data_IF_329715413225
#
_entry.id   IF_329715413225
#
_cell.length_a   1.000
_cell.length_b   1.000
_cell.length_c   1.000
_cell.angle_alpha   90.00
_cell.angle_beta   90.00
_cell.angle_gamma   90.00
#
_symmetry.space_group_name_H-M   'P 1'
#
loop_
_entity.id
_entity.type
_entity.pdbx_description
1 polymer ?
#
# COMPACT_ATOMS: atom_id res chain seq x y z
N UNK A 1 2.11 44.94 17.66
CA UNK A 1 1.02 46.40 17.11
C UNK A 1 1.23 47.32 18.08
N UNK A 2 1.35 48.83 17.77
CA UNK A 2 0.35 49.69 18.93
C UNK A 2 -0.24 50.63 18.31
N UNK A 3 -1.18 51.27 18.49
CA UNK A 3 -2.00 52.13 17.88
C UNK A 3 -2.32 53.48 19.29
N UNK A 4 -2.29 54.69 18.57
CA UNK A 4 -2.56 55.64 20.11
C UNK A 4 -3.60 56.71 19.36
N UNK A 5 -4.61 57.05 20.18
CA UNK A 5 -5.05 58.16 19.64
C UNK A 5 -5.80 58.90 20.91
N UNK A 6 -5.46 60.25 21.25
CA UNK A 6 -5.24 61.14 21.87
C UNK A 6 -4.20 60.59 23.52
N UNK A 7 -5.36 60.39 24.19
CA UNK A 7 -5.24 59.79 25.65
C UNK A 7 -4.95 58.56 25.54
N UNK A 8 -5.53 57.66 24.67
CA UNK A 8 -5.53 56.64 24.45
C UNK A 8 -4.59 55.78 23.89
N UNK A 9 -4.44 54.81 24.38
CA UNK A 9 -2.86 53.67 23.70
C UNK A 9 -3.98 52.07 23.88
N UNK A 10 -3.44 51.55 22.67
CA UNK A 10 -3.34 50.11 22.44
C UNK A 10 -3.45 49.40 21.60
N UNK A 11 -2.71 48.66 22.31
CA UNK A 11 -1.63 47.59 22.18
C UNK A 11 -2.35 45.96 21.42
N UNK A 12 -1.57 45.54 20.83
CA UNK A 12 -1.79 43.57 20.95
C UNK A 12 -0.51 42.88 20.28
N UNK A 13 -0.60 41.82 20.65
CA UNK A 13 0.38 41.07 20.21
C UNK A 13 -0.08 39.44 19.80
N UNK A 14 -0.24 38.63 18.90
CA UNK A 14 -0.09 37.55 18.54
C UNK A 14 -1.61 37.22 17.92
N UNK A 15 -2.26 38.52 17.06
CA UNK A 15 -3.08 37.89 15.84
C UNK A 15 -3.45 36.66 15.55
N UNK A 16 -1.87 36.21 14.62
CA UNK A 16 -1.93 34.89 14.27
C UNK A 16 -2.84 33.76 14.74
N UNK A 17 -2.81 34.06 16.18
CA UNK A 17 -2.76 32.97 17.30
C UNK A 17 -4.39 32.55 17.70
N UNK A 18 -4.98 34.62 17.30
CA UNK A 18 -6.40 34.60 17.52
C UNK A 18 -7.53 33.88 16.88
N UNK A 19 -6.66 33.90 15.53
CA UNK A 19 -7.28 33.13 13.67
C UNK A 19 -7.13 31.43 14.29
N UNK A 20 -5.84 31.57 14.69
CA UNK A 20 -5.41 29.35 14.52
C UNK A 20 -7.12 28.91 14.66
N UNK A 21 -7.42 28.84 15.60
CA UNK A 21 -8.73 28.26 15.66
C UNK A 21 -9.65 27.95 14.66
N UNK A 22 -9.67 29.27 13.83
CA UNK A 22 -10.89 28.74 12.37
C UNK A 22 -9.89 28.20 11.33
N UNK A 23 -8.27 28.38 11.14
CA UNK A 23 -7.87 27.52 10.57
C UNK A 23 -7.91 25.74 10.87
N UNK A 24 -7.75 25.27 11.82
CA UNK A 24 -7.99 24.09 12.61
C UNK A 24 -9.58 23.56 11.80
N UNK A 25 -10.63 24.38 11.59
CA UNK A 25 -11.65 23.82 11.78
C UNK A 25 -11.65 23.88 10.02
N UNK A 26 -11.18 24.91 9.48
CA UNK A 26 -11.23 24.96 8.29
C UNK A 26 -10.35 23.65 7.53
N UNK A 27 -9.09 23.28 8.03
CA UNK A 27 -7.88 21.78 8.24
C UNK A 27 -9.03 20.91 8.12
N UNK A 28 -10.00 21.04 9.27
CA UNK A 28 -11.16 19.82 9.10
C UNK A 28 -11.66 19.61 8.10
N UNK A 29 -12.18 20.53 7.55
CA UNK A 29 -13.16 20.55 6.58
C UNK A 29 -12.37 19.80 5.40
N UNK A 30 -10.88 20.36 5.27
CA UNK A 30 -10.43 19.99 3.99
C UNK A 30 -10.16 18.06 4.17
N UNK A 31 -9.53 17.53 5.51
CA UNK A 31 -9.74 16.43 5.41
C UNK A 31 -10.43 15.69 5.17
N UNK A 32 -11.65 16.02 5.67
CA UNK A 32 -12.91 15.61 5.46
C UNK A 32 -13.78 15.48 4.15
N UNK A 33 -13.44 16.46 3.51
CA UNK A 33 -13.56 16.74 1.84
C UNK A 33 -12.80 15.66 1.12
N UNK A 34 -11.59 15.73 1.55
CA UNK A 34 -11.06 15.09 0.99
C UNK A 34 -11.10 13.41 1.08
N UNK A 35 -11.24 12.89 2.16
CA UNK A 35 -12.06 11.80 2.78
C UNK A 35 -13.06 10.69 1.67
N UNK A 36 -13.99 12.29 1.62
CA UNK A 36 -15.34 12.26 1.02
C UNK A 36 -14.81 11.80 -0.68
N UNK A 37 -13.82 12.30 -1.09
CA UNK A 37 -13.68 12.06 -2.61
C UNK A 37 -12.67 10.83 -2.49
N UNK A 38 -12.09 10.93 -1.78
CA UNK A 38 -11.64 8.93 -1.47
C UNK A 38 -11.88 8.01 -1.73
N UNK A 39 -13.62 8.24 -0.79
CA UNK A 39 -14.53 7.30 -0.57
C UNK A 39 -15.35 7.44 -1.77
N UNK A 40 -15.51 8.40 -2.54
CA UNK A 40 -16.75 8.08 -3.97
C UNK A 40 -15.89 8.10 -5.21
N UNK A 41 -14.41 8.76 -5.25
CA UNK A 41 -13.98 8.95 -6.32
C UNK A 41 -12.85 7.68 -6.52
N UNK A 42 -12.52 7.16 -5.87
CA UNK A 42 -10.89 5.78 -5.69
C UNK A 42 -12.04 4.61 -6.63
N UNK A 43 -10.90 4.44 -7.01
CA UNK A 43 -10.70 2.93 -7.91
C UNK A 43 -9.66 1.59 -7.01
N UNK A 44 -10.26 0.56 -7.16
CA UNK A 44 -9.90 -0.70 -6.49
C UNK A 44 -9.67 -1.38 -7.36
N UNK A 45 -8.42 -2.41 -7.50
CA UNK A 45 -8.66 -3.58 -8.04
C UNK A 45 -7.42 -4.58 -7.64
N UNK A 46 -8.10 -5.84 -7.73
CA UNK A 46 -7.01 -7.11 -7.21
C UNK A 46 -6.72 -8.47 -8.21
N UNK A 47 -5.68 -8.64 -8.77
CA UNK A 47 -5.53 -9.65 -9.89
C UNK A 47 -4.43 -10.79 -9.19
N UNK A 48 -4.28 -11.92 -9.99
CA UNK A 48 -3.89 -12.80 -9.45
C UNK A 48 -2.71 -13.34 -10.77
N UNK A 49 -1.58 -12.52 -11.02
CA UNK A 49 -0.91 -12.94 -12.72
C UNK A 49 0.54 -14.43 -12.58
N UNK A 50 0.61 -14.95 -13.34
CA UNK A 50 0.81 -15.86 -13.47
C UNK A 50 2.88 -15.04 -14.13
N UNK A 51 4.01 -15.80 -13.59
CA UNK A 51 5.17 -14.60 -14.82
C UNK A 51 4.92 -15.18 -15.96
N UNK A 52 5.32 -14.00 -16.65
CA UNK A 52 5.51 -14.07 -18.14
C UNK A 52 3.75 -13.51 -19.12
N UNK A 53 3.43 -13.60 -18.13
CA UNK A 53 1.51 -13.35 -18.60
C UNK A 53 1.51 -11.51 -18.13
N UNK A 54 0.64 -11.06 -19.17
CA UNK A 54 0.30 -9.93 -18.99
C UNK A 54 -1.24 -9.78 -18.44
N UNK A 55 -1.67 -8.34 -18.08
CA UNK A 55 -3.12 -7.81 -17.75
C UNK A 55 -3.07 -6.38 -18.39
N UNK A 56 -4.49 -6.14 -18.29
CA UNK A 56 -4.53 -4.52 -18.43
C UNK A 56 -5.45 -3.60 -17.14
N UNK A 57 -4.87 -2.55 -16.87
CA UNK A 57 -5.19 -2.17 -15.71
C UNK A 57 -6.53 -2.06 -15.17
N UNK A 58 -7.38 -1.46 -16.73
CA UNK A 58 -8.67 -1.23 -16.48
C UNK A 58 -9.51 -2.50 -16.60
N UNK A 59 -9.15 -3.36 -16.62
CA UNK A 59 -9.74 -4.60 -16.84
C UNK A 59 -10.30 -4.75 -15.24
N UNK A 60 -9.18 -4.89 -14.47
CA UNK A 60 -9.23 -5.17 -13.02
C UNK A 60 -9.96 -4.24 -12.43
N UNK A 61 -10.00 -3.04 -12.22
CA UNK A 61 -10.14 -1.30 -11.81
C UNK A 61 -11.65 -1.39 -11.64
N UNK A 62 -12.37 -1.63 -10.13
CA UNK A 62 -13.76 -1.35 -9.87
C UNK A 62 -13.78 0.15 -9.41
N UNK A 63 -14.81 0.96 -9.79
CA UNK A 63 -14.96 1.98 -9.38
C UNK A 63 -15.71 1.58 -7.98
N UNK A 64 -15.26 2.24 -6.99
CA UNK A 64 -15.83 2.27 -5.24
C UNK A 64 -17.19 3.64 -5.27
N UNK A 65 -17.11 4.18 -6.32
CA UNK A 65 -18.03 5.39 -5.92
C UNK A 65 -18.88 6.29 -7.14
N UNK A 66 -19.84 6.87 -7.15
CA UNK A 66 -20.01 6.94 -8.48
C UNK A 66 -19.51 8.66 -9.14
N UNK A 67 -18.52 8.84 -8.30
CA UNK A 67 -17.65 10.13 -9.15
C UNK A 67 -16.43 9.43 -9.79
N UNK A 68 -16.27 8.59 -9.66
CA UNK A 68 -14.71 7.58 -10.15
C UNK A 68 -15.09 7.65 -11.84
N UNK A 69 -14.33 8.66 -12.14
CA UNK A 69 -13.78 8.98 -13.34
C UNK A 69 -12.35 8.21 -13.83
N UNK A 70 -12.79 7.02 -14.64
CA UNK A 70 -11.53 6.11 -15.25
C UNK A 70 -10.37 7.23 -16.37
N UNK A 71 -9.05 7.03 -15.66
CA UNK A 71 -7.99 8.16 -16.17
C UNK A 71 -7.57 7.13 -17.16
N UNK A 72 -6.54 7.60 -18.07
CA UNK A 72 -6.21 7.39 -19.50
C UNK A 72 -5.09 5.81 -18.99
N UNK A 73 -4.35 6.31 -18.04
CA UNK A 73 -3.60 4.95 -17.48
C UNK A 73 -4.27 3.95 -17.39
N UNK A 74 -5.30 3.38 -17.52
CA UNK A 74 -6.08 2.21 -17.59
C UNK A 74 -6.11 1.52 -18.80
N UNK A 75 -5.45 2.03 -19.35
CA UNK A 75 -4.82 1.20 -20.74
C UNK A 75 -3.69 0.50 -20.70
N UNK A 76 -3.15 0.97 -20.15
CA UNK A 76 -1.72 0.63 -19.85
C UNK A 76 -1.95 -1.04 -19.04
N UNK A 77 -0.77 -1.43 -20.20
CA UNK A 77 -0.69 -3.04 -19.99
C UNK A 77 0.24 -3.00 -18.33
N UNK A 78 0.61 -4.22 -18.32
CA UNK A 78 1.93 -4.70 -17.09
C UNK A 78 1.78 -5.98 -17.48
N UNK A 79 2.69 -6.17 -17.79
CA UNK A 79 3.60 -7.90 -18.07
C UNK A 79 4.07 -8.12 -16.31
N UNK A 80 4.01 -9.20 -15.66
CA UNK A 80 4.82 -9.73 -15.06
C UNK A 80 6.30 -10.34 -15.68
N UNK A 81 7.04 -9.89 -15.65
CA UNK A 81 8.46 -10.30 -16.21
C UNK A 81 8.71 -11.49 -15.27
N UNK A 82 8.74 -11.17 -14.38
CA UNK A 82 9.37 -12.13 -13.17
C UNK A 82 8.55 -12.24 -11.81
N UNK A 83 8.68 -13.30 -11.14
CA UNK A 83 8.27 -13.46 -9.36
C UNK A 83 9.07 -14.57 -8.52
N UNK A 84 10.04 -13.72 -7.27
CA UNK A 84 10.52 -14.56 -6.77
C UNK A 84 10.19 -14.28 -5.66
N UNK A 85 11.15 -15.38 -4.60
CA UNK A 85 11.10 -15.13 -3.15
C UNK A 85 12.24 -15.29 -2.47
N UNK A 86 12.82 -14.15 -1.65
CA UNK A 86 13.79 -14.41 -0.64
C UNK A 86 13.49 -15.29 0.68
N UNK A 87 14.52 -16.24 0.89
CA UNK A 87 14.31 -16.97 2.09
C UNK A 87 15.54 -16.87 2.75
N UNK A 88 15.18 -16.75 4.32
CA UNK A 88 16.02 -16.89 5.25
C UNK A 88 16.89 -18.49 5.33
N UNK A 89 18.38 -18.52 6.09
CA UNK A 89 18.96 -19.53 5.90
C UNK A 89 17.77 -20.96 6.93
N UNK A 90 16.91 -20.04 7.87
CA UNK A 90 16.20 -20.84 8.61
C UNK A 90 15.30 -21.87 7.54
N UNK A 91 15.34 -20.83 6.12
CA UNK A 91 14.07 -21.80 4.93
C UNK A 91 12.96 -21.09 5.15
N UNK A 92 12.84 -20.01 6.02
CA UNK A 92 11.64 -18.72 6.24
C UNK A 92 11.74 -18.11 4.35
N UNK A 93 10.25 -17.62 4.86
CA UNK A 93 10.23 -16.96 3.71
C UNK A 93 10.11 -15.29 3.96
N UNK A 94 12.00 -14.55 3.52
CA UNK A 94 12.07 -12.96 4.06
C UNK A 94 11.25 -12.07 2.96
N UNK A 95 11.29 -12.53 1.52
CA UNK A 95 10.80 -11.49 0.95
C UNK A 95 10.34 -11.53 -0.03
N UNK A 96 8.94 -11.24 -0.65
CA UNK A 96 8.45 -11.20 -2.17
C UNK A 96 8.58 -10.32 -3.06
N UNK A 97 9.43 -10.30 -4.19
CA UNK A 97 9.63 -9.41 -5.04
C UNK A 97 9.14 -9.71 -6.47
N UNK A 98 8.18 -8.90 -6.91
CA UNK A 98 7.63 -8.92 -8.32
C UNK A 98 7.95 -8.08 -9.50
N UNK A 99 8.99 -8.46 -10.54
CA UNK A 99 9.60 -7.34 -11.35
C UNK A 99 8.37 -7.22 -12.67
N UNK A 100 8.08 -5.94 -12.70
CA UNK A 100 6.84 -5.42 -13.81
C UNK A 100 7.55 -4.32 -14.56
N UNK A 101 6.99 -4.59 -15.73
CA UNK A 101 7.11 -4.11 -16.83
C UNK A 101 5.62 -3.68 -17.17
N UNK A 102 5.74 -1.97 -17.64
CA UNK A 102 4.28 -1.25 -18.14
C UNK A 102 4.58 -0.48 -19.42
N UNK A 103 3.59 -1.15 -20.65
CA UNK A 103 3.50 -1.15 -21.10
C UNK A 103 2.45 -0.15 -22.33
N UNK A 104 2.95 0.78 -23.26
CA UNK A 104 1.60 1.99 -23.19
C UNK A 104 0.46 1.31 -24.82
N UNK A 105 -0.38 2.17 -25.24
CA UNK A 105 -0.93 1.61 -26.14
C UNK A 105 -0.07 1.62 -27.48
N UNK A 106 0.94 2.19 -27.61
CA UNK A 106 1.83 1.92 -28.88
C UNK A 106 2.59 0.76 -28.53
N UNK A 107 2.42 -0.32 -27.59
CA UNK A 107 3.02 -1.29 -26.94
C UNK A 107 4.71 -0.92 -26.79
N UNK A 108 4.98 0.19 -26.42
CA UNK A 108 6.22 0.84 -25.59
C UNK A 108 6.21 0.49 -24.35
N UNK A 109 7.54 -0.12 -24.07
CA UNK A 109 7.75 0.21 -22.58
C UNK A 109 8.21 1.14 -21.82
N UNK A 110 7.38 1.88 -21.02
CA UNK A 110 7.60 2.94 -20.20
C UNK A 110 7.95 2.80 -18.92
N UNK A 111 7.90 2.10 -18.23
CA UNK A 111 8.67 2.15 -16.86
C UNK A 111 8.76 0.14 -16.61
N UNK A 112 10.20 -0.23 -16.18
CA UNK A 112 10.28 -1.34 -15.19
C UNK A 112 10.73 -1.02 -14.16
N UNK A 113 9.59 -1.84 -13.57
CA UNK A 113 10.33 -1.69 -11.84
C UNK A 113 9.89 -2.70 -11.29
N UNK A 114 11.13 -3.52 -9.75
CA UNK A 114 10.83 -4.79 -9.16
C UNK A 114 10.77 -3.80 -7.84
N UNK A 115 9.57 -4.41 -7.73
CA UNK A 115 8.43 -4.31 -6.30
C UNK A 115 8.94 -5.68 -5.31
N UNK A 116 8.37 -4.85 -3.81
CA UNK A 116 8.13 -6.02 -2.93
C UNK A 116 7.23 -5.26 -2.14
N UNK A 117 6.80 -6.18 -1.00
CA UNK A 117 6.11 -5.79 0.13
C UNK A 117 6.58 -4.71 0.67
N UNK A 118 5.41 -3.44 1.15
CA UNK A 118 5.79 -1.60 1.45
C UNK A 118 6.89 -1.43 0.50
N UNK A 119 7.34 -1.71 -0.77
CA UNK A 119 7.38 -1.01 -1.64
C UNK A 119 6.96 -0.96 -3.13
N UNK A 120 5.68 0.09 -3.09
CA UNK A 120 4.80 -0.06 -4.44
C UNK A 120 5.42 0.51 -5.40
N UNK A 121 4.73 0.43 -6.98
CA UNK A 121 5.03 1.01 -8.17
C UNK A 121 3.64 1.87 -8.44
N UNK A 122 4.57 3.25 -8.04
CA UNK A 122 3.98 4.22 -8.57
C UNK A 122 3.40 4.82 -10.30
N UNK A 123 2.58 5.09 -11.24
CA UNK A 123 2.41 5.21 -12.31
C UNK A 123 1.18 6.17 -12.72
N UNK A 124 1.48 7.14 -12.85
CA UNK A 124 -0.28 7.69 -13.37
C UNK A 124 -1.16 7.93 -12.95
N UNK A 125 -0.84 7.70 -11.38
CA UNK A 125 -2.06 7.98 -9.87
C UNK A 125 -2.39 7.00 -9.38
N UNK A 126 -2.20 5.37 -10.13
CA UNK A 126 -1.87 4.67 -9.54
C UNK A 126 -1.14 3.68 -8.69
N UNK A 127 -1.41 3.11 -7.59
CA UNK A 127 -0.53 2.66 -6.63
C UNK A 127 -0.15 1.35 -7.26
N UNK A 128 0.62 0.31 -7.24
CA UNK A 128 0.80 -1.21 -7.61
C UNK A 128 1.35 -1.57 -6.47
N UNK A 129 0.43 -2.16 -5.62
CA UNK A 129 0.99 -3.26 -4.12
C UNK A 129 1.26 -4.69 -4.47
N UNK A 130 2.74 -5.48 -4.24
CA UNK A 130 2.18 -6.69 -3.66
C UNK A 130 1.72 -7.11 -2.85
N UNK A 131 1.19 -7.78 -2.89
CA UNK A 131 -0.06 -8.39 -1.82
C UNK A 131 -0.09 -9.76 -1.42
N UNK A 132 0.17 -10.21 -2.34
CA UNK A 132 0.22 -12.37 -2.00
C UNK A 132 0.85 -12.92 -3.24
N UNK A 133 1.03 -13.76 -3.16
CA UNK A 133 1.71 -14.67 -4.18
C UNK A 133 0.95 -16.14 -4.64
N UNK A 134 1.30 -16.72 -5.45
CA UNK A 134 0.81 -18.22 -5.42
C UNK A 134 1.26 -18.78 -6.76
N UNK A 135 1.46 -20.59 -6.97
CA UNK A 135 2.28 -20.97 -7.52
C UNK A 135 0.95 -21.83 -8.85
N UNK A 136 1.39 -21.01 -9.85
CA UNK A 136 0.49 -21.37 -10.73
C UNK A 136 0.99 -23.04 -11.48
N UNK A 137 2.04 -23.06 -12.14
CA UNK A 137 2.54 -24.28 -13.01
C UNK A 137 3.67 -24.64 -12.39
N UNK A 138 4.07 -26.07 -12.52
CA UNK A 138 5.19 -26.72 -12.11
C UNK A 138 5.77 -27.49 -13.43
N UNK A 139 7.31 -27.34 -14.06
CA UNK A 139 7.66 -27.69 -15.14
C UNK A 139 8.60 -28.88 -15.09
N UNK A 140 8.07 -29.98 -15.65
CA UNK A 140 8.50 -31.66 -15.30
C UNK A 140 8.86 -32.49 -16.83
N UNK A 141 9.83 -32.64 -16.60
CA UNK A 141 10.17 -33.62 -17.78
C UNK A 141 10.46 -35.20 -17.13
N UNK A 142 9.43 -36.42 -18.04
CA UNK A 142 9.69 -37.09 -18.09
C UNK A 142 10.20 -38.22 -18.99
N UNK A 143 11.24 -38.95 -18.70
CA UNK A 143 12.52 -39.70 -19.39
C UNK A 143 12.99 -38.98 -20.83
N UNK A 144 13.41 -37.12 -20.18
CA UNK A 144 13.61 -36.63 -21.01
C UNK A 144 12.93 -35.82 -22.08
N UNK A 145 11.11 -36.46 -22.00
CA UNK A 145 10.32 -35.59 -22.77
C UNK A 145 9.53 -34.50 -22.11
N UNK A 146 9.06 -33.29 -22.85
CA UNK A 146 8.28 -32.11 -21.99
C UNK A 146 9.46 -31.27 -22.36
N UNK A 147 9.55 -29.94 -21.68
CA UNK A 147 8.66 -30.08 -20.02
C UNK A 147 7.29 -29.82 -20.52
N UNK A 148 6.03 -30.36 -19.87
CA UNK A 148 5.15 -30.76 -19.79
C UNK A 148 4.66 -29.60 -18.09
N UNK A 149 4.18 -28.36 -18.69
CA UNK A 149 3.22 -27.79 -17.56
C UNK A 149 2.29 -28.12 -16.61
N UNK A 150 2.06 -29.08 -15.56
CA UNK A 150 0.92 -29.07 -14.96
C UNK A 150 0.62 -27.74 -14.20
N UNK A 151 -0.62 -27.56 -13.90
CA UNK A 151 -0.97 -26.58 -13.15
C UNK A 151 -1.09 -27.21 -11.95
N UNK A 152 -0.62 -26.07 -10.77
CA UNK A 152 -0.59 -25.85 -9.87
C UNK A 152 -1.82 -25.68 -8.53
N UNK A 153 -2.53 -26.67 -8.20
CA UNK A 153 -4.05 -26.22 -7.51
C UNK A 153 -3.81 -25.94 -6.66
N UNK A 154 -4.42 -24.74 -5.60
CA UNK A 154 -4.63 -24.42 -4.24
C UNK A 154 -5.22 -25.60 -3.37
N UNK A 155 -4.74 -26.36 -2.29
CA UNK A 155 -4.80 -27.24 -1.64
C UNK A 155 -5.86 -26.61 -0.12
N UNK A 156 -7.00 -27.17 -0.06
CA UNK A 156 -7.59 -25.95 1.06
C UNK A 156 -7.03 -26.70 2.36
N UNK A 157 -5.95 -26.25 3.65
CA UNK A 157 -5.88 -27.02 4.75
C UNK A 157 -6.59 -26.06 5.96
N UNK A 158 -6.52 -26.35 7.03
CA UNK A 158 -7.19 -26.25 8.07
C UNK A 158 -5.99 -25.30 8.63
N UNK A 159 -5.82 -23.94 8.42
CA UNK A 159 -5.03 -23.02 8.61
C UNK A 159 -4.30 -21.94 7.55
N UNK A 160 -3.69 -21.25 8.34
CA UNK A 160 -3.27 -20.07 6.97
C UNK A 160 -1.65 -20.34 6.18
N UNK A 161 -1.20 -21.83 5.83
CA UNK A 161 -0.76 -22.42 6.00
C UNK A 161 -0.88 -22.55 3.79
N UNK A 162 -0.30 -22.01 2.82
CA UNK A 162 -0.60 -22.31 1.02
C UNK A 162 0.06 -23.85 1.18
N UNK A 163 -0.60 -24.72 -0.07
CA UNK A 163 -0.49 -25.91 -0.30
C UNK A 163 -0.69 -25.93 -1.82
N UNK A 164 0.14 -25.88 -2.77
CA UNK A 164 -0.09 -26.36 -3.94
C UNK A 164 -0.12 -28.11 -4.03
N UNK A 165 -0.67 -28.41 -4.77
CA UNK A 165 -0.72 -29.29 -5.32
C UNK A 165 -0.87 -30.06 -6.91
N UNK A 166 -0.13 -30.92 -7.44
CA UNK A 166 -0.45 -31.34 -8.65
C UNK A 166 -0.28 -32.93 -8.79
N UNK A 167 -0.86 -33.26 -10.00
CA UNK A 167 -0.72 -34.51 -10.52
C UNK A 167 -0.23 -34.85 -11.99
N UNK A 168 0.80 -35.77 -12.40
CA UNK A 168 1.33 -36.17 -14.02
C UNK A 168 0.96 -37.79 -13.44
N UNK A 169 0.27 -37.98 -14.55
CA UNK A 169 -0.50 -39.17 -14.76
C UNK A 169 0.57 -40.20 -15.78
N UNK A 170 1.03 -41.11 -15.43
CA UNK A 170 1.96 -42.02 -16.28
C UNK A 170 1.39 -43.23 -17.43
N UNK A 171 0.01 -43.34 -16.98
CA UNK A 171 -0.92 -43.90 -18.29
C UNK A 171 -1.88 -43.49 -18.76
N UNK A 172 -2.13 -43.47 -19.93
CA UNK A 172 -3.36 -42.99 -21.12
C UNK A 172 -4.07 -44.19 -20.83
N UNK A 173 -5.80 -43.76 -20.22
CA UNK A 173 -6.60 -44.41 -20.40
C UNK A 173 -7.88 -44.36 -19.66
N UNK A 174 -8.71 -44.52 -21.10
CA UNK A 174 -10.39 -44.57 -20.61
C UNK A 174 -10.96 -45.27 -19.40
N UNK A 175 -10.21 -45.63 -18.61
CA UNK A 175 -10.00 -46.41 -17.44
C UNK A 175 -10.38 -45.80 -16.26
N UNK A 176 -11.25 -46.19 -15.09
CA UNK A 176 -12.08 -45.00 -13.93
C UNK A 176 -11.09 -44.83 -12.84
N UNK A 177 -9.18 -45.11 -12.88
CA UNK A 177 -8.74 -45.48 -11.77
C UNK A 177 -7.23 -44.86 -12.70
N UNK A 178 -7.08 -43.51 -12.78
CA UNK A 178 -5.52 -42.94 -13.34
C UNK A 178 -4.81 -43.03 -12.40
N UNK A 179 -3.77 -43.78 -12.46
CA UNK A 179 -2.07 -43.93 -11.94
C UNK A 179 -1.30 -43.15 -12.37
N UNK A 180 -0.74 -42.10 -11.33
CA UNK A 180 0.42 -41.36 -11.85
C UNK A 180 1.13 -40.49 -10.35
N UNK A 181 2.06 -39.81 -10.49
CA UNK A 181 2.84 -39.23 -9.56
C UNK A 181 1.90 -38.28 -8.85
N UNK A 182 2.05 -37.99 -7.47
CA UNK A 182 1.79 -36.91 -6.79
C UNK A 182 2.53 -35.79 -6.23
N UNK A 183 2.42 -34.17 -6.29
CA UNK A 183 3.44 -33.12 -6.41
C UNK A 183 2.96 -32.33 -5.58
N UNK A 184 3.44 -31.98 -4.05
CA UNK A 184 2.98 -30.89 -3.50
C UNK A 184 3.90 -29.84 -3.14
N UNK A 185 3.57 -28.74 -3.19
CA UNK A 185 4.21 -28.07 -2.98
C UNK A 185 4.03 -26.45 -1.74
N UNK A 186 4.60 -26.37 -1.07
CA UNK A 186 4.39 -25.20 0.17
C UNK A 186 5.19 -23.56 -0.06
N UNK A 187 5.98 -24.03 -1.31
CA UNK A 187 7.03 -22.94 -1.60
C UNK A 187 7.28 -23.13 -3.21
N UNK A 188 8.23 -22.31 -4.05
CA UNK A 188 8.63 -22.83 -5.09
C UNK A 188 9.99 -23.02 -5.35
N UNK A 189 10.76 -23.37 -3.75
CA UNK A 189 11.82 -23.73 -3.96
C UNK A 189 11.95 -25.47 -3.22
N UNK A 190 10.78 -26.46 -3.03
CA UNK A 190 10.66 -27.52 -2.72
C UNK A 190 9.60 -27.89 -3.03
N UNK A 191 9.78 -29.26 -4.05
CA UNK A 191 8.38 -29.98 -4.70
C UNK A 191 8.83 -31.04 -3.92
N UNK A 192 7.27 -32.24 -2.85
CA UNK A 192 7.19 -33.24 -2.37
C UNK A 192 6.45 -34.27 -3.88
N UNK A 193 7.63 -35.25 -3.62
CA UNK A 193 7.10 -36.00 -4.98
C UNK A 193 6.58 -37.55 -4.22
N UNK A 194 5.50 -38.33 -4.07
CA UNK A 194 4.72 -39.08 -4.51
C UNK A 194 4.34 -40.15 -5.25
N UNK A 195 4.60 -41.31 -4.90
CA UNK A 195 4.14 -42.73 -6.21
C UNK A 195 2.90 -42.63 -6.17
N UNK A 196 2.84 -43.57 -7.05
CA UNK A 196 1.10 -43.99 -7.67
C UNK A 196 0.28 -44.46 -6.49
N UNK A 197 1.15 -45.19 -5.42
CA UNK A 197 0.48 -45.61 -4.47
C UNK A 197 0.49 -44.97 -3.08
N UNK A 198 0.70 -43.68 -3.25
CA UNK A 198 0.57 -42.23 -2.66
C UNK A 198 1.70 -42.23 -1.28
N UNK A 199 2.81 -43.34 -1.70
CA UNK A 199 4.15 -43.50 -0.83
C UNK A 199 4.95 -42.12 -1.41
N UNK A 200 5.54 -41.54 0.27
CA UNK A 200 6.53 -40.69 0.05
C UNK A 200 8.13 -41.22 -0.53
N UNK A 201 8.17 -40.57 -1.85
CA UNK A 201 9.35 -40.73 -2.62
C UNK A 201 10.63 -40.06 -2.11
N UNK A 202 10.72 -38.84 -2.31
CA UNK A 202 11.69 -37.54 -1.96
C UNK A 202 10.70 -35.87 -2.35
N UNK A 203 12.08 -35.20 -2.04
CA UNK A 203 12.13 -33.64 -2.39
C UNK A 203 12.71 -33.56 -3.52
N UNK A 204 12.57 -32.44 -4.34
CA UNK A 204 13.98 -32.05 -5.25
C UNK A 204 12.60 -30.47 -5.26
N UNK A 205 14.37 -29.70 -5.76
CA UNK A 205 14.22 -28.47 -6.18
C UNK A 205 14.72 -28.20 -7.32
N UNK A 206 13.81 -27.30 -8.21
CA UNK A 206 14.08 -26.95 -9.42
C UNK A 206 15.24 -26.55 -9.63
N UNK A 207 16.06 -25.84 -8.76
CA UNK A 207 17.25 -25.45 -9.05
C UNK A 207 18.62 -26.66 -9.15
N UNK A 208 18.09 -27.30 -8.16
CA UNK A 208 18.99 -28.57 -8.61
C UNK A 208 19.33 -29.32 -9.79
N UNK A 209 18.11 -29.39 -10.62
CA UNK A 209 18.06 -29.60 -11.76
C UNK A 209 18.65 -31.71 -12.14
N UNK A 210 18.60 -32.09 -10.70
CA UNK A 210 18.88 -33.52 -10.79
C UNK A 210 17.61 -34.52 -11.00
N UNK A 211 17.08 -35.08 -11.22
CA UNK A 211 16.25 -36.28 -11.86
C UNK A 211 15.97 -37.09 -10.81
N UNK A 212 14.59 -37.36 -10.31
CA UNK A 212 14.18 -38.85 -9.23
C UNK A 212 13.69 -39.69 -10.32
N UNK A 213 13.82 -41.09 -9.81
CA UNK A 213 13.38 -42.47 -10.45
C UNK A 213 12.05 -42.84 -9.61
N UNK A 214 11.00 -42.67 -10.05
CA UNK A 214 9.81 -42.68 -9.23
C UNK A 214 9.04 -44.04 -10.66
N UNK A 215 8.77 -45.27 -10.26
CA UNK A 215 8.09 -46.24 -10.92
C UNK A 215 9.09 -46.66 -12.10
N UNK A 216 10.14 -46.66 -12.26
CA UNK A 216 11.16 -46.62 -13.66
C UNK A 216 10.76 -45.31 -14.53
N UNK A 217 10.49 -44.30 -14.20
CA UNK A 217 10.37 -43.08 -15.05
C UNK A 217 11.36 -42.04 -14.39
N UNK A 218 11.96 -41.45 -14.98
CA UNK A 218 12.83 -40.47 -14.78
C UNK A 218 12.44 -39.44 -14.72
N UNK A 219 12.04 -38.57 -13.48
CA UNK A 219 11.31 -37.00 -13.27
C UNK A 219 12.66 -36.01 -12.71
N UNK A 220 12.07 -34.78 -13.76
CA UNK A 220 12.80 -33.98 -13.60
C UNK A 220 12.04 -32.58 -13.53
N UNK A 221 12.07 -31.79 -12.08
CA UNK A 221 11.84 -30.76 -11.94
C UNK A 221 12.45 -29.66 -12.76
N UNK A 222 11.93 -28.98 -13.58
CA UNK A 222 12.87 -28.21 -14.63
C UNK A 222 12.80 -26.54 -13.81
N UNK A 223 11.13 -26.34 -13.90
CA UNK A 223 11.49 -25.06 -12.89
C UNK A 223 9.77 -24.82 -12.11
N UNK A 224 9.35 -23.69 -11.54
CA UNK A 224 8.36 -23.26 -10.85
C UNK A 224 8.03 -22.38 -10.68
N UNK A 225 6.66 -22.02 -11.74
CA UNK A 225 6.01 -20.99 -11.86
C UNK A 225 5.42 -20.23 -11.46
N UNK A 226 5.70 -19.59 -10.62
CA UNK A 226 5.25 -18.81 -9.19
C UNK A 226 4.00 -17.48 -10.07
N UNK A 227 2.52 -17.04 -9.45
CA UNK A 227 1.94 -15.84 -9.78
C UNK A 227 2.32 -14.62 -8.36
N UNK A 228 2.43 -13.33 -9.32
CA UNK A 228 1.73 -12.40 -8.14
C UNK A 228 0.95 -11.90 -8.12
N UNK A 229 0.22 -11.68 -6.70
CA UNK A 229 -1.16 -11.48 -6.61
C UNK A 229 -0.65 -9.61 -6.06
N UNK A 230 -1.46 -9.26 -7.06
CA UNK A 230 -1.10 -7.48 -7.26
C UNK A 230 -2.47 -7.13 -6.52
N UNK A 231 -2.32 -5.69 -6.06
CA UNK A 231 -3.58 -4.84 -5.11
C UNK A 231 -3.26 -3.17 -5.73
N UNK A 232 -4.50 -3.09 -6.86
CA UNK A 232 -4.71 -1.27 -8.13
C UNK A 232 -4.50 -0.52 -6.78
N UNK A 233 -4.65 0.48 -6.58
CA UNK A 233 -5.65 1.76 -5.96
C UNK A 233 -5.26 2.60 -6.96
N UNK A 234 -6.24 3.59 -6.85
CA UNK A 234 -6.65 4.75 -7.28
C UNK A 234 -6.98 5.90 -6.36
N UNK A 235 -6.50 6.68 -5.83
CA UNK A 235 -7.17 7.58 -5.36
C UNK A 235 -7.22 9.26 -5.17
N UNK A 236 -7.97 9.75 -5.20
CA UNK A 236 -7.60 11.46 -5.88
C UNK A 236 -8.03 12.16 -4.33
N UNK A 237 -8.65 11.91 -3.84
CA UNK A 237 -8.87 12.46 -2.42
C UNK A 237 -7.20 12.74 -1.38
N UNK A 238 -6.19 11.87 -1.74
CA UNK A 238 -5.23 11.82 -1.03
C UNK A 238 -4.34 12.98 -0.51
N UNK A 239 -4.10 13.77 -1.97
CA UNK A 239 -3.53 15.30 -2.17
C UNK A 239 -4.30 15.97 -0.91
N UNK A 240 -5.22 15.96 -1.18
CA UNK A 240 -6.24 16.93 -0.08
C UNK A 240 -6.74 16.82 1.28
N UNK A 241 -6.21 15.24 1.41
CA UNK A 241 -6.23 15.11 2.83
C UNK A 241 -4.85 15.29 3.36
N UNK A 242 -3.88 15.16 2.72
CA UNK A 242 -2.37 15.70 3.34
C UNK A 242 -2.28 17.24 3.39
N UNK A 243 -2.66 17.89 2.49
CA UNK A 243 -2.70 19.15 2.70
C UNK A 243 -4.12 19.67 3.95
N UNK A 244 -4.91 19.16 4.07
CA UNK A 244 -5.69 19.07 5.45
C UNK A 244 -5.01 19.00 6.68
N UNK A 245 -4.17 17.92 6.60
CA UNK A 245 -3.35 17.54 7.68
C UNK A 245 -2.05 18.41 8.11
N UNK A 246 -1.33 18.59 7.02
CA UNK A 246 -0.70 20.09 6.75
C UNK A 246 -0.56 21.07 7.40
N UNK A 247 -2.18 21.62 7.02
CA UNK A 247 -2.79 22.73 7.67
C UNK A 247 -3.19 22.57 8.87
N UNK A 248 -3.70 21.59 9.49
CA UNK A 248 -4.08 21.27 11.08
C UNK A 248 -2.65 21.41 11.73
N UNK A 249 -1.36 20.55 11.20
CA UNK A 249 -0.40 20.48 12.15
C UNK A 249 0.21 22.06 12.55
N UNK A 250 0.37 23.19 10.78
CA UNK A 250 0.21 24.11 11.10
C UNK A 250 0.12 25.03 11.91
N UNK A 251 -1.65 25.01 12.04
CA UNK A 251 -2.68 25.96 12.82
C UNK A 251 -2.24 25.71 14.01
N UNK A 252 -2.29 24.80 14.55
CA UNK A 252 -2.05 23.76 15.70
C UNK A 252 -0.72 24.09 16.68
N UNK A 253 0.29 24.50 15.41
CA UNK A 253 1.21 24.97 16.03
C UNK A 253 1.36 26.46 16.27
N UNK A 254 0.63 27.35 15.25
CA UNK A 254 0.24 28.86 15.35
C UNK A 254 -1.04 29.08 16.96
N UNK A 255 -1.79 27.99 16.65
CA UNK A 255 -2.89 27.95 18.33
C UNK A 255 -1.62 28.11 19.75
N UNK A 256 -0.73 27.69 19.23
CA UNK A 256 0.41 27.88 20.63
C UNK A 256 0.24 29.44 20.60
N UNK A 257 0.79 30.16 19.72
CA UNK A 257 1.28 31.87 20.18
C UNK A 257 -0.02 32.20 21.28
N UNK A 258 0.55 32.65 22.16
CA UNK A 258 -0.85 33.67 22.55
C UNK A 258 -0.86 34.79 22.12
N UNK A 259 -2.08 35.19 22.23
CA UNK A 259 -2.38 36.77 22.20
C UNK A 259 -2.85 37.14 23.29
N UNK A 260 -2.58 38.38 22.91
CA UNK A 260 -2.43 39.46 24.39
C UNK A 260 -2.69 40.71 23.73
N UNK A 261 -3.66 41.82 24.27
CA UNK A 261 -4.26 43.09 24.29
C UNK A 261 -4.15 44.04 25.03
N UNK A 262 -3.32 45.15 25.32
CA UNK A 262 -3.55 45.76 26.07
C UNK A 262 -4.12 47.47 25.91
N UNK A 263 -5.10 47.93 26.96
CA UNK A 263 -5.45 49.12 26.86
C UNK A 263 -5.03 49.82 27.85
N UNK A 264 -4.42 51.07 27.53
CA UNK A 264 -4.60 52.30 28.63
C UNK A 264 -4.94 53.85 28.22
N UNK A 265 -5.38 54.45 29.27
CA UNK A 265 -6.20 55.64 28.66
C UNK A 265 -5.44 56.53 29.84
N UNK A 266 -4.86 57.38 29.36
CA UNK A 266 -4.57 58.74 30.47
C UNK A 266 -5.94 60.21 30.74
N UNK A 267 -6.27 60.28 32.14
CA UNK A 267 -6.89 61.20 32.40
C UNK A 267 -6.02 62.22 33.00
N UNK A 268 -6.59 63.26 32.88
CA UNK A 268 -5.14 64.33 34.18
C UNK A 268 -4.99 64.09 35.99
N UNK A 269 -5.46 63.54 36.26
CA UNK A 269 -5.14 62.55 37.45
C UNK A 269 -4.88 61.20 37.75
N UNK A 270 -5.30 60.46 36.19
CA UNK A 270 -5.50 58.55 36.87
C UNK A 270 -4.83 58.18 35.45
N UNK A 271 -3.98 57.08 35.88
CA UNK A 271 -3.64 55.93 34.84
C UNK A 271 -4.40 54.71 35.00
N UNK A 272 -5.52 54.53 34.14
CA UNK A 272 -6.27 52.90 33.75
C UNK A 272 -5.47 52.00 32.43
N UNK A 273 -4.53 51.39 33.41
CA UNK A 273 -4.30 50.11 32.48
C UNK A 273 -5.34 49.16 32.18
N UNK A 274 -5.68 48.14 31.33
CA UNK A 274 -6.43 47.47 31.16
C UNK A 274 -5.25 46.38 30.46
N UNK A 275 -5.10 45.13 30.66
CA UNK A 275 -4.57 43.70 30.23
C UNK A 275 -5.94 42.88 29.97
N UNK A 276 -5.54 42.35 28.80
CA UNK A 276 -6.40 40.62 28.40
C UNK A 276 -5.91 39.53 28.25
N UNK A 277 -5.44 38.70 28.60
CA UNK A 277 -4.67 37.43 27.67
C UNK A 277 -5.79 36.53 27.32
N UNK A 278 -5.99 35.82 26.39
CA UNK A 278 -6.77 34.52 26.13
C UNK A 278 -6.52 33.62 27.16
N UNK A 279 -5.26 33.20 27.98
CA UNK A 279 -5.24 32.22 28.36
C UNK A 279 -5.36 32.47 30.35
N UNK A 280 -4.93 33.80 30.46
CA UNK A 280 -5.29 33.63 31.76
C UNK A 280 -5.91 35.06 32.41
N UNK A 281 -6.81 35.08 32.68
CA UNK A 281 -7.49 36.73 32.98
C UNK A 281 -6.67 36.93 34.69
N UNK A 282 -5.94 37.94 34.11
CA UNK A 282 -5.06 38.42 35.25
C UNK A 282 -5.94 39.98 35.10
N UNK A 283 -6.76 39.88 35.90
CA UNK A 283 -7.70 41.22 36.13
C UNK A 283 -7.43 41.84 37.67
N UNK A 284 -6.43 42.61 37.06
CA UNK A 284 -5.54 43.66 38.48
C UNK A 284 -4.69 44.35 38.05
N UNK A 285 -5.41 45.75 38.42
CA UNK A 285 -4.68 46.88 39.32
C UNK A 285 -5.43 48.09 38.99
N UNK A 286 -6.09 48.43 40.46
CA UNK A 286 -6.34 50.03 40.36
C UNK A 286 -5.26 50.31 41.14
N UNK A 287 -4.22 50.98 40.47
CA UNK A 287 -3.17 51.93 40.94
C UNK A 287 -3.54 52.87 41.82
N UNK A 288 -3.57 52.91 42.70
CA UNK A 288 -3.79 54.20 43.79
C UNK A 288 -2.99 55.30 44.00
N UNK A 289 -2.48 56.66 43.80
CA UNK A 289 -2.55 57.93 43.09
C UNK A 289 -0.98 57.68 44.02
N UNK A 290 -0.16 58.48 43.11
CA UNK A 290 1.47 58.55 43.87
C UNK A 290 1.03 59.92 43.78
N UNK A 291 0.66 60.46 45.08
CA UNK A 291 1.05 61.91 45.62
C UNK A 291 2.18 62.41 44.72
N UNK A 292 2.21 63.75 44.03
CA UNK A 292 3.30 64.34 43.47
C UNK A 292 3.22 65.70 45.10
N UNK A 293 4.53 65.71 45.39
CA UNK A 293 4.95 67.19 46.12
C UNK A 293 4.25 67.96 45.84
#
# INVERSE_FOLDING_TARGET
>A
QVFTKGPSLYAFKGLAGRYAPIGVHVAMIFVMAGATLSATGSFKGSVDVPQGLNFVIGDIMKPKGIFSVAPDVFNTEVHVNRFYMEYYDSGEVSQFYSDLSLFDLDGKEVMRRTIKVNDPLRYGGITIYQTDWGFSALQVKKNGEGPFNLAMAPLQLNGNKKLYGTFLPLEDSDSSGVKGISMLARDLQSIVLYDQDGKFVGVRRPSSKLPIEINGNEILIEDAIGSTGLDLKTDPGIPIVYAGFGALMLTTCISYLSHAQVCAKLQIRYFFFHGCLRRSLYQLLHIYGLICS
#
